data_IF_765252053567
#
_entry.id   IF_765252053567
#
_cell.length_a   1.000
_cell.length_b   1.000
_cell.length_c   1.000
_cell.angle_alpha   90.00
_cell.angle_beta   90.00
_cell.angle_gamma   90.00
#
_symmetry.space_group_name_H-M   'P 1'
#
loop_
_entity.id
_entity.type
_entity.pdbx_description
1 polymer ?
#
# COMPACT_ATOMS: atom_id res chain seq x y z
N UNK A 1 12.39 -15.95 -7.28
CA UNK A 1 12.99 -14.39 -6.71
C UNK A 1 13.87 -14.39 -5.32
N UNK A 2 13.51 -14.97 -4.90
CA UNK A 2 13.81 -14.86 -3.25
C UNK A 2 15.34 -16.10 -2.97
N UNK A 3 15.42 -17.10 -3.83
CA UNK A 3 16.47 -17.69 -3.75
C UNK A 3 17.69 -17.20 -4.04
N UNK A 4 17.77 -16.75 -5.57
CA UNK A 4 18.99 -15.84 -5.36
C UNK A 4 19.36 -14.42 -4.59
N UNK A 5 18.71 -14.05 -3.94
CA UNK A 5 18.85 -13.06 -2.81
C UNK A 5 19.21 -13.46 -1.68
N UNK A 6 18.38 -14.75 -1.19
CA UNK A 6 18.70 -14.64 0.13
C UNK A 6 18.95 -16.37 0.81
N UNK A 7 19.04 -16.80 -0.65
CA UNK A 7 19.57 -18.33 -0.51
C UNK A 7 18.54 -19.35 -0.32
N UNK A 8 17.39 -18.67 0.31
CA UNK A 8 15.95 -19.47 0.50
C UNK A 8 14.65 -19.19 0.30
N UNK A 9 13.88 -20.00 0.04
CA UNK A 9 13.05 -19.44 -0.75
C UNK A 9 12.08 -18.93 0.01
N UNK A 10 11.58 -19.51 1.90
CA UNK A 10 10.87 -18.43 2.26
C UNK A 10 11.29 -18.36 4.02
N UNK A 11 11.26 -17.31 4.48
CA UNK A 11 11.78 -17.07 5.99
C UNK A 11 10.96 -16.35 6.54
N UNK A 12 10.48 -17.09 7.98
CA UNK A 12 9.90 -17.00 9.04
C UNK A 12 10.61 -15.40 9.32
N UNK A 13 10.85 -14.50 8.50
CA UNK A 13 11.47 -13.39 9.21
C UNK A 13 10.36 -12.46 9.21
N UNK A 14 10.22 -11.38 10.66
CA UNK A 14 9.05 -10.69 10.76
C UNK A 14 8.36 -10.03 9.83
N UNK A 15 9.55 -9.41 9.05
CA UNK A 15 9.40 -8.73 8.01
C UNK A 15 8.24 -9.19 6.74
N UNK A 16 8.73 -10.47 6.51
CA UNK A 16 8.11 -10.96 5.73
C UNK A 16 6.87 -11.88 5.58
N UNK A 17 6.58 -12.18 7.33
CA UNK A 17 5.59 -12.63 7.38
C UNK A 17 4.31 -11.52 8.12
N UNK A 18 5.03 -10.18 8.45
CA UNK A 18 3.94 -8.79 7.97
C UNK A 18 3.30 -8.64 6.76
N UNK A 19 4.03 -8.32 5.93
CA UNK A 19 4.33 -8.20 4.33
C UNK A 19 3.04 -9.38 3.93
N UNK A 20 3.27 -11.02 4.21
CA UNK A 20 1.90 -11.40 3.81
C UNK A 20 0.85 -11.33 4.21
N UNK A 21 0.73 -10.72 6.03
CA UNK A 21 -0.44 -10.45 6.43
C UNK A 21 -1.38 -9.07 5.88
N UNK A 22 -0.64 -7.86 5.24
CA UNK A 22 -0.91 -6.76 4.69
C UNK A 22 -0.90 -7.34 3.38
N UNK A 23 -0.05 -8.14 2.61
CA UNK A 23 -1.31 -8.85 1.58
C UNK A 23 -2.84 -9.42 1.75
N UNK A 24 -2.77 -10.13 2.50
CA UNK A 24 -4.08 -10.70 2.86
C UNK A 24 -5.29 -9.42 3.04
N UNK A 25 -4.99 -8.91 3.92
CA UNK A 25 -5.83 -7.50 4.48
C UNK A 25 -6.03 -6.82 3.13
N UNK A 26 -5.38 -6.59 2.10
CA UNK A 26 -5.76 -5.78 0.97
C UNK A 26 -6.47 -6.68 0.06
N UNK A 27 -5.90 -7.90 0.15
CA UNK A 27 -7.37 -8.76 -0.75
C UNK A 27 -8.11 -8.46 -0.37
N UNK A 28 -8.32 -8.72 1.30
CA UNK A 28 -9.89 -8.78 1.65
C UNK A 28 -10.64 -7.37 1.40
N UNK A 29 -9.91 -6.31 2.13
CA UNK A 29 -10.75 -5.26 0.94
C UNK A 29 -10.58 -4.63 -0.19
N UNK A 30 -9.95 -5.35 -1.12
CA UNK A 30 -10.35 -5.66 -2.35
C UNK A 30 -11.84 -6.02 -2.88
N UNK A 31 -11.91 -7.34 -2.59
CA UNK A 31 -13.18 -8.15 -2.62
C UNK A 31 -14.43 -7.52 -1.80
N UNK A 32 -14.19 -6.65 -0.25
CA UNK A 32 -15.28 -6.09 0.31
C UNK A 32 -15.86 -4.53 -0.44
N UNK A 33 -14.77 -4.16 -0.57
CA UNK A 33 -14.94 -2.91 -1.50
C UNK A 33 -15.60 -3.52 -3.23
N UNK A 34 -15.40 -4.13 -3.80
CA UNK A 34 -16.03 -4.68 -5.22
C UNK A 34 -17.80 -5.26 -4.69
N UNK A 35 -17.61 -5.95 -3.66
CA UNK A 35 -19.47 -6.26 -3.06
C UNK A 35 -19.93 -5.53 -2.85
N UNK A 36 -19.28 -4.24 -2.27
CA UNK A 36 -20.11 -2.86 -1.52
C UNK A 36 -21.52 -2.57 -3.09
N UNK A 37 -20.85 -2.67 -4.21
CA UNK A 37 -22.02 -2.06 -5.66
C UNK A 37 -22.54 -0.14 -5.08
N UNK A 38 -23.95 -0.62 -4.89
CA UNK A 38 -24.18 1.20 -4.59
C UNK A 38 -24.84 1.26 -2.94
N UNK A 39 -24.61 0.06 -2.25
CA UNK A 39 -24.95 0.29 -0.82
C UNK A 39 -23.75 0.86 -0.02
N UNK A 40 -24.41 1.95 0.42
CA UNK A 40 -23.04 3.05 1.21
C UNK A 40 -23.60 1.97 2.28
N UNK A 41 -23.67 1.11 3.25
CA UNK A 41 -23.80 0.44 4.27
C UNK A 41 -22.24 -0.18 4.35
N UNK A 42 -22.23 -1.19 2.87
CA UNK A 42 -20.97 -1.91 2.55
C UNK A 42 -19.64 -0.86 2.33
N UNK A 43 -20.37 0.26 2.01
CA UNK A 43 -19.33 0.78 1.17
C UNK A 43 -18.20 1.74 2.62
N UNK A 44 -18.91 1.67 3.19
CA UNK A 44 -18.50 2.38 4.75
C UNK A 44 -17.84 1.36 5.65
N UNK A 45 -17.97 -0.12 5.57
CA UNK A 45 -17.88 -1.13 6.34
C UNK A 45 -16.29 -1.80 5.46
N UNK A 46 -16.18 -0.99 4.00
CA UNK A 46 -14.97 -1.37 3.26
C UNK A 46 -14.21 -0.39 3.62
N UNK A 47 -14.42 1.09 4.39
CA UNK A 47 -13.63 2.46 4.62
C UNK A 47 -12.79 1.88 5.81
N UNK A 48 -14.11 1.81 6.77
CA UNK A 48 -13.29 1.44 7.76
C UNK A 48 -12.01 0.21 8.26
N UNK A 49 -12.63 -0.92 7.70
CA UNK A 49 -11.64 -2.02 7.27
C UNK A 49 -10.49 -1.73 6.52
N UNK A 50 -10.02 -0.93 5.66
CA UNK A 50 -8.96 -0.26 4.58
C UNK A 50 -8.46 0.38 5.81
N UNK A 51 -9.12 1.10 6.62
CA UNK A 51 -8.22 2.17 7.63
C UNK A 51 -7.48 1.07 8.46
N UNK A 52 -7.98 0.12 9.59
CA UNK A 52 -7.54 -0.79 10.02
C UNK A 52 -6.53 -1.49 9.37
N UNK A 53 -6.69 -1.97 8.32
CA UNK A 53 -5.57 -2.79 7.54
C UNK A 53 -4.58 -1.78 6.92
N UNK A 54 -4.57 -0.35 7.14
CA UNK A 54 -3.28 0.67 6.79
C UNK A 54 -2.33 0.98 8.21
N UNK A 55 -2.98 0.47 9.51
CA UNK A 55 -1.80 0.17 10.58
C UNK A 55 -1.20 -1.24 10.57
N UNK A 56 -1.15 -1.64 9.70
CA UNK A 56 -0.48 -2.79 8.84
C UNK A 56 0.90 -2.08 8.56
N UNK A 57 0.98 -1.04 7.96
CA UNK A 57 2.05 -0.48 7.50
C UNK A 57 2.99 -0.07 8.54
N UNK A 58 2.30 0.87 9.47
CA UNK A 58 3.72 0.92 10.37
C UNK A 58 4.33 -0.14 11.33
N UNK A 59 3.40 -1.39 11.41
CA UNK A 59 3.69 -2.56 11.71
C UNK A 59 4.94 -3.43 10.92
N UNK A 60 4.68 -3.24 10.15
CA UNK A 60 5.71 -3.77 8.43
C UNK A 60 7.00 -3.15 8.96
N UNK A 61 7.44 -1.60 8.86
CA UNK A 61 7.92 -0.85 9.14
C UNK A 61 8.75 -0.59 10.65
N UNK A 62 7.99 -1.44 11.32
CA UNK A 62 8.99 -1.64 12.88
C UNK A 62 9.08 -2.79 13.12
N UNK A 63 8.76 -3.96 12.27
CA UNK A 63 8.82 -5.23 12.07
C UNK A 63 10.50 -5.41 11.74
N UNK A 64 10.76 -4.92 10.61
CA UNK A 64 11.80 -4.47 9.77
C UNK A 64 13.13 -3.32 10.56
N UNK A 65 12.67 -2.70 11.68
CA UNK A 65 13.64 -1.82 12.59
C UNK A 65 13.92 -2.39 13.41
N UNK A 66 13.28 -3.28 14.47
CA UNK A 66 13.11 -3.68 16.19
C UNK A 66 13.60 -4.81 15.86
N UNK A 67 13.46 -5.68 15.05
CA UNK A 67 13.94 -7.38 14.75
C UNK A 67 14.98 -7.23 13.72
N UNK A 68 15.97 -7.35 14.08
CA UNK A 68 17.18 -7.35 12.74
C UNK A 68 16.95 -8.04 11.94
N UNK A 69 16.52 -8.52 10.68
CA UNK A 69 16.41 -9.69 9.45
C UNK A 69 17.55 -8.74 8.73
N UNK A 70 17.49 -9.99 7.86
CA UNK A 70 18.33 -9.62 6.67
C UNK A 70 18.31 -8.35 5.54
N UNK A 71 17.35 -8.00 6.18
CA UNK A 71 16.98 -6.27 5.28
C UNK A 71 17.89 -4.75 5.88
N UNK A 72 18.54 -4.72 4.94
CA UNK A 72 19.15 -3.43 5.31
C UNK A 72 18.53 -2.13 5.76
N UNK A 73 18.61 -1.41 6.85
CA UNK A 73 17.84 -0.41 7.32
C UNK A 73 18.21 0.69 6.67
N UNK A 74 16.85 1.07 5.35
CA UNK A 74 17.45 2.43 4.55
C UNK A 74 17.14 3.80 5.61
N UNK A 75 16.94 4.22 6.79
CA UNK A 75 17.03 4.94 7.19
C UNK A 75 18.01 4.48 8.68
N UNK A 76 19.17 4.28 8.63
CA UNK A 76 20.03 3.93 10.37
C UNK A 76 21.28 4.51 9.93
N UNK A 77 21.63 5.55 11.02
CA UNK A 77 22.62 6.28 11.10
C UNK A 77 23.93 5.68 11.63
N UNK A 78 24.32 3.97 10.97
CA UNK A 78 25.54 3.60 11.70
C UNK A 78 25.82 2.91 9.96
N UNK A 79 26.27 3.29 8.98
CA UNK A 79 26.91 2.45 8.08
C UNK A 79 25.52 1.75 6.66
N UNK A 80 24.64 2.44 6.89
CA UNK A 80 23.69 1.19 5.86
C UNK A 80 22.66 3.04 5.33
N UNK A 81 22.90 3.56 4.60
CA UNK A 81 22.15 4.99 3.76
C UNK A 81 21.95 4.59 2.42
N UNK A 82 21.61 5.01 2.01
CA UNK A 82 21.19 5.52 0.35
C UNK A 82 22.38 6.34 -0.04
N UNK A 83 22.98 5.59 -1.18
CA UNK A 83 24.16 6.75 -1.88
C UNK A 83 23.25 7.32 -2.20
N UNK A 84 24.20 8.95 -2.36
CA UNK A 84 23.87 10.37 -2.92
C UNK A 84 23.04 10.25 -4.65
N UNK A 85 23.33 9.50 -5.39
CA UNK A 85 22.98 9.40 -6.54
C UNK A 85 21.16 8.22 -6.73
N UNK A 86 21.56 7.23 -6.07
CA UNK A 86 20.22 6.97 -6.03
C UNK A 86 19.44 7.52 -4.76
N UNK A 87 19.33 8.35 -4.01
CA UNK A 87 18.59 9.98 -3.64
C UNK A 87 18.01 10.11 -4.83
N UNK A 88 18.56 10.93 -5.92
CA UNK A 88 17.99 11.99 -7.16
C UNK A 88 16.56 10.30 -7.40
N UNK A 89 17.09 9.35 -7.57
CA UNK A 89 15.89 8.09 -8.14
C UNK A 89 14.83 8.17 -7.52
N UNK A 90 15.45 8.32 -6.24
CA UNK A 90 14.07 7.72 -5.04
C UNK A 90 13.07 8.97 -5.44
N UNK A 91 13.49 10.73 -5.20
CA UNK A 91 12.89 11.74 -5.45
C UNK A 91 12.33 11.69 -6.19
N UNK A 92 12.76 11.45 -7.62
CA UNK A 92 12.42 11.36 -8.84
C UNK A 92 11.02 10.77 -8.91
N UNK A 93 11.00 9.31 -9.25
CA UNK A 93 10.17 8.63 -8.93
C UNK A 93 9.68 8.29 -7.85
N UNK A 94 9.14 8.79 -6.37
CA UNK A 94 8.19 9.07 -5.54
C UNK A 94 8.05 10.37 -6.06
N UNK A 95 7.95 11.75 -7.01
CA UNK A 95 7.45 12.38 -7.37
C UNK A 95 6.72 12.05 -8.61
N UNK A 96 7.06 11.38 -9.32
CA UNK A 96 6.22 10.96 -11.04
C UNK A 96 4.85 10.12 -10.00
N UNK A 97 5.20 9.05 -8.98
CA UNK A 97 4.23 7.88 -8.84
C UNK A 97 2.98 8.95 -7.62
N UNK A 98 3.97 10.24 -7.28
CA UNK A 98 2.54 11.24 -6.23
C UNK A 98 1.80 11.76 -7.71
N UNK A 99 2.49 12.07 -8.25
CA UNK A 99 1.82 13.03 -9.65
C UNK A 99 0.63 12.02 -10.29
N UNK A 100 0.87 10.61 -10.76
CA UNK A 100 0.30 9.82 -11.37
C UNK A 100 -0.99 9.13 -10.64
N UNK A 101 -0.46 9.30 -9.29
CA UNK A 101 -1.36 9.15 -7.72
C UNK A 101 -2.87 9.91 -8.29
N UNK A 102 -2.02 11.43 -7.77
CA UNK A 102 -3.37 12.53 -7.76
C UNK A 102 -4.09 12.62 -9.31
N UNK A 103 -3.39 12.21 -10.36
CA UNK A 103 -3.72 12.28 -11.32
C UNK A 103 -4.90 11.13 -11.76
N UNK A 104 -4.78 9.99 -11.29
CA UNK A 104 -5.93 8.76 -11.16
C UNK A 104 -6.49 9.56 -10.71
N UNK A 105 -6.47 9.81 -9.05
CA UNK A 105 -7.60 10.36 -8.24
C UNK A 105 -8.55 11.13 -8.91
N UNK A 106 -8.43 12.04 -9.51
CA UNK A 106 -9.22 13.17 -10.21
C UNK A 106 -10.09 12.67 -11.13
N UNK A 107 -9.59 11.97 -11.89
CA UNK A 107 -10.48 10.68 -12.39
C UNK A 107 -11.26 10.19 -12.25
N UNK A 108 -11.29 9.26 -11.30
CA UNK A 108 -11.60 8.82 -9.73
C UNK A 108 -12.82 9.32 -9.24
N UNK A 109 -12.57 11.02 -9.46
CA UNK A 109 -14.03 11.34 -9.14
C UNK A 109 -14.76 12.45 -10.19
N UNK A 110 -14.22 12.44 -11.19
CA UNK A 110 -14.48 12.87 -11.84
C UNK A 110 -15.75 11.94 -12.36
N UNK A 111 -15.28 10.39 -12.89
CA UNK A 111 -15.80 9.29 -13.19
C UNK A 111 -17.52 9.22 -11.90
N UNK A 112 -17.15 9.49 -10.59
CA UNK A 112 -18.29 9.10 -9.94
C UNK A 112 -19.06 10.15 -9.69
N UNK A 113 -19.10 11.72 -10.02
CA UNK A 113 -19.89 13.04 -10.33
C UNK A 113 -20.67 12.33 -11.55
N UNK A 114 -20.04 11.96 -12.88
CA UNK A 114 -20.83 11.65 -14.00
C UNK A 114 -21.96 10.79 -13.83
N UNK A 115 -21.41 9.42 -13.07
CA UNK A 115 -22.21 8.42 -12.29
C UNK A 115 -23.94 9.19 -11.70
N UNK A 116 -23.17 9.89 -10.72
CA UNK A 116 -24.01 11.11 -9.62
C UNK A 116 -25.28 11.76 -10.67
N UNK A 117 -24.20 12.71 -12.06
CA UNK A 117 -25.54 13.27 -12.29
C UNK A 117 -26.41 12.42 -13.66
N UNK A 118 -25.47 11.22 -13.85
CA UNK A 118 -26.81 10.23 -14.38
C UNK A 118 -27.87 9.73 -14.23
N UNK A 119 -27.53 9.47 -13.11
CA UNK A 119 -28.23 8.98 -11.42
C UNK A 119 -29.94 10.38 -11.88
N UNK A 120 -29.48 11.61 -11.24
CA UNK A 120 -30.40 12.85 -10.93
C UNK A 120 -30.81 12.77 -12.31
N UNK A 121 -30.64 12.70 -13.53
CA UNK A 121 -31.55 13.00 -14.96
C UNK A 121 -32.26 11.85 -15.09
N UNK A 122 -32.20 10.62 -14.84
CA UNK A 122 -32.94 9.40 -14.85
C UNK A 122 -34.52 9.11 -13.64
N UNK A 123 -34.20 10.41 -12.42
CA UNK A 123 -35.61 10.32 -11.82
C UNK A 123 -36.46 11.84 -12.53
#
# INVERSE_FOLDING_TARGET
WAKPVWGTWWTWDPQLTTTFILWMLYIVYLILRSSAGNDLKKARYAAVFGIVAFLDLPLVYASARLMRGISPVVFGGRGGGIAPEMMVALLITLFAFTLLFIFILIERINLEKMKDDIARIKL
#
